data_IF_595967952715
#
_entry.id   IF_595967952715
#
_cell.length_a   1.000
_cell.length_b   1.000
_cell.length_c   1.000
_cell.angle_alpha   90.00
_cell.angle_beta   90.00
_cell.angle_gamma   90.00
#
_symmetry.space_group_name_H-M   'P 1'
#
loop_
_entity.id
_entity.type
_entity.pdbx_description
1 polymer ?
#
# COMPACT_ATOMS: atom_id res chain seq x y z
N UNK A 1 9.15 18.51 26.76
CA UNK A 1 8.60 17.29 27.02
C UNK A 1 9.34 16.11 26.10
N UNK A 2 9.58 15.20 26.79
CA UNK A 2 10.16 13.59 25.67
C UNK A 2 8.73 12.96 25.50
N UNK A 3 9.34 12.87 24.01
CA UNK A 3 8.22 11.79 23.63
C UNK A 3 8.45 10.36 23.70
N UNK A 4 7.51 9.18 23.53
CA UNK A 4 7.77 8.22 24.32
C UNK A 4 8.40 7.38 23.13
N UNK A 5 9.22 6.52 23.56
CA UNK A 5 10.10 5.80 22.94
C UNK A 5 9.25 4.08 22.28
N UNK A 6 8.47 3.57 22.75
CA UNK A 6 7.23 3.25 22.39
C UNK A 6 6.17 3.64 22.66
N UNK A 7 5.30 2.99 22.30
CA UNK A 7 3.88 3.31 22.00
C UNK A 7 3.00 2.88 23.12
N UNK A 8 2.03 4.36 23.75
CA UNK A 8 1.43 3.72 24.89
C UNK A 8 0.49 3.03 24.27
N UNK A 9 -0.05 3.06 23.65
CA UNK A 9 -1.59 2.12 23.15
C UNK A 9 -0.92 0.22 22.88
N UNK A 10 -0.39 0.03 22.30
CA UNK A 10 0.16 -1.20 22.12
C UNK A 10 1.62 -1.71 22.20
N UNK A 11 2.24 -1.10 22.75
CA UNK A 11 3.76 -1.37 22.89
C UNK A 11 5.03 -1.52 22.63
N UNK A 12 4.66 -1.10 20.82
CA UNK A 12 5.46 -1.26 19.67
C UNK A 12 6.53 -0.32 19.61
N UNK A 13 7.77 -0.22 18.61
CA UNK A 13 8.74 0.85 18.66
C UNK A 13 8.18 2.27 18.15
N UNK A 14 7.99 3.78 18.96
CA UNK A 14 7.23 4.45 18.28
C UNK A 14 9.00 5.01 17.66
N UNK A 15 9.12 5.37 16.59
CA UNK A 15 10.17 6.08 15.84
C UNK A 15 10.24 7.00 15.15
N UNK A 16 11.14 8.06 15.22
CA UNK A 16 11.51 9.56 14.18
C UNK A 16 12.36 9.11 13.48
N UNK A 17 12.17 9.01 12.16
CA UNK A 17 12.90 9.01 11.23
C UNK A 17 13.88 10.41 11.04
N UNK A 18 14.90 10.04 10.56
CA UNK A 18 15.62 11.32 9.92
C UNK A 18 15.03 12.24 9.35
N UNK A 19 14.89 13.35 9.55
CA UNK A 19 14.59 14.49 8.60
C UNK A 19 13.01 14.93 8.98
N UNK A 20 12.61 13.56 9.92
CA UNK A 20 10.90 13.94 10.61
C UNK A 20 10.63 14.59 10.98
N UNK A 21 9.66 15.25 11.51
CA UNK A 21 9.10 16.01 12.77
C UNK A 21 8.36 15.23 13.79
N UNK A 22 7.65 14.30 13.21
CA UNK A 22 6.84 13.11 13.79
C UNK A 22 7.84 11.98 14.35
N UNK A 23 7.54 11.53 15.09
CA UNK A 23 7.09 10.23 16.12
C UNK A 23 6.34 9.49 15.24
N UNK A 24 6.20 8.27 15.00
CA UNK A 24 4.91 7.28 15.02
C UNK A 24 5.20 6.13 15.44
N UNK A 25 3.97 5.40 16.03
CA UNK A 25 4.09 3.82 15.92
C UNK A 25 4.16 3.48 14.82
N UNK A 26 5.09 2.17 15.37
CA UNK A 26 5.47 0.93 14.07
C UNK A 26 4.26 -0.04 13.98
N UNK A 27 3.42 0.14 15.19
CA UNK A 27 2.62 -1.32 15.45
C UNK A 27 1.36 -1.33 14.29
N UNK A 28 1.69 -0.45 13.09
CA UNK A 28 0.62 -1.28 11.98
C UNK A 28 -0.86 -1.40 12.59
N UNK A 29 -1.30 -2.56 12.01
CA UNK A 29 -2.51 -3.63 11.98
C UNK A 29 -2.84 -4.02 13.45
N UNK A 30 -1.91 -4.35 14.18
CA UNK A 30 -1.75 -4.40 15.57
C UNK A 30 -1.58 -3.72 16.96
N UNK A 31 -1.61 -1.98 16.09
CA UNK A 31 -2.02 -0.94 17.38
C UNK A 31 -3.28 -0.71 16.78
N UNK A 32 -4.14 -0.92 18.18
CA UNK A 32 -5.74 -0.51 18.57
C UNK A 32 -5.92 0.92 17.79
N UNK A 33 -4.74 1.80 18.32
CA UNK A 33 -4.61 3.16 17.81
C UNK A 33 -5.01 3.62 16.29
N UNK A 34 -4.12 3.15 15.27
CA UNK A 34 -3.54 2.90 14.21
C UNK A 34 -4.67 2.19 13.20
N UNK A 35 -5.59 0.68 14.24
CA UNK A 35 -6.75 0.08 13.51
C UNK A 35 -7.76 0.98 12.34
N UNK A 36 -8.35 1.85 12.70
CA UNK A 36 -9.21 2.24 12.07
C UNK A 36 -9.31 2.79 10.97
N UNK A 37 -8.04 3.84 11.45
CA UNK A 37 -7.15 4.70 10.03
C UNK A 37 -7.02 3.41 8.99
N UNK A 38 -5.87 2.10 9.40
CA UNK A 38 -5.03 1.09 8.94
C UNK A 38 -6.51 0.44 7.80
N UNK A 39 -7.89 0.43 8.15
CA UNK A 39 -9.38 -0.59 8.10
C UNK A 39 -9.82 0.64 7.15
N UNK A 40 -10.00 1.50 7.03
CA UNK A 40 -10.09 3.02 5.90
C UNK A 40 -9.10 3.01 5.03
N UNK A 41 -8.16 2.80 4.72
CA UNK A 41 -7.27 2.49 3.85
C UNK A 41 -7.39 0.89 3.32
N UNK A 42 -7.43 0.36 4.11
CA UNK A 42 -7.46 -1.20 3.66
C UNK A 42 -8.67 -1.40 2.44
N UNK A 43 -9.90 -0.73 3.21
CA UNK A 43 -11.20 -0.96 2.41
C UNK A 43 -11.64 -0.02 1.55
N UNK A 44 -10.39 0.96 0.77
CA UNK A 44 -10.38 2.30 -0.30
C UNK A 44 -10.49 1.76 -1.38
N UNK A 45 -11.47 2.60 -1.92
CA UNK A 45 -11.47 2.66 -3.64
C UNK A 45 -9.80 2.37 -4.47
N UNK A 46 -8.77 2.38 -3.63
CA UNK A 46 -7.20 2.37 -4.56
C UNK A 46 -6.47 1.04 -3.94
N UNK A 47 -6.89 0.38 -2.56
CA UNK A 47 -6.51 -0.89 -2.21
C UNK A 47 -7.62 -1.86 -2.43
N UNK A 48 -8.52 -1.84 -1.28
CA UNK A 48 -9.33 -3.44 -1.87
C UNK A 48 -10.50 -3.14 -2.63
N UNK A 49 -10.76 -1.90 -2.24
CA UNK A 49 -12.17 -1.51 -2.80
C UNK A 49 -12.87 -2.06 -2.28
N UNK A 50 -13.50 -2.23 -1.45
CA UNK A 50 -15.07 -3.19 -0.48
C UNK A 50 -15.87 -1.76 -0.61
N UNK A 51 -16.77 -1.86 -1.49
CA UNK A 51 -17.66 -0.64 -1.86
C UNK A 51 -18.56 -0.91 -0.48
N UNK A 52 -19.46 0.40 -0.11
CA UNK A 52 -20.56 -0.26 1.28
C UNK A 52 -19.62 0.00 2.26
N UNK A 53 -18.36 -0.08 2.73
CA UNK A 53 -17.63 -0.37 3.67
C UNK A 53 -17.03 1.34 4.28
N UNK A 54 -18.80 2.06 4.68
CA UNK A 54 -17.87 3.61 4.95
C UNK A 54 -17.90 3.20 6.44
N UNK A 55 -17.25 4.80 7.00
CA UNK A 55 -16.84 5.04 8.57
C UNK A 55 -17.53 4.58 9.59
N UNK A 56 -18.81 4.93 9.40
CA UNK A 56 -19.60 4.34 10.41
C UNK A 56 -19.53 2.63 10.65
N UNK A 57 -19.65 2.04 9.99
CA UNK A 57 -19.01 0.42 10.22
C UNK A 57 -17.56 0.31 10.65
N UNK A 58 -16.91 0.68 10.06
CA UNK A 58 -15.51 0.79 10.15
C UNK A 58 -15.22 1.11 11.58
N UNK A 59 -15.60 2.22 12.56
CA UNK A 59 -15.51 2.20 13.65
C UNK A 59 -16.79 1.30 14.68
N UNK A 60 -17.85 1.48 14.24
CA UNK A 60 -18.50 0.41 14.92
C UNK A 60 -18.35 -0.99 15.07
N UNK A 61 -17.99 -1.33 14.24
CA UNK A 61 -17.42 -2.73 14.30
C UNK A 61 -16.28 -2.68 14.99
N UNK A 62 -14.97 -2.04 14.58
CA UNK A 62 -13.82 -1.83 15.89
C UNK A 62 -13.79 -1.65 17.19
N UNK A 63 -15.16 -0.80 17.91
CA UNK A 63 -15.59 -0.36 18.66
C UNK A 63 -15.76 -1.64 19.44
N UNK A 64 -16.79 -2.49 19.06
CA UNK A 64 -17.65 -3.74 19.61
C UNK A 64 -16.65 -4.87 19.18
N UNK A 65 -14.93 -5.12 18.73
CA UNK A 65 -14.32 -5.75 18.95
C UNK A 65 -14.45 -6.90 18.05
N UNK A 66 -15.62 -6.95 17.20
CA UNK A 66 -15.74 -7.42 15.70
C UNK A 66 -14.22 -7.74 14.79
N UNK A 67 -13.93 -6.09 14.30
CA UNK A 67 -12.63 -5.95 13.61
C UNK A 67 -11.32 -5.74 14.57
N UNK A 68 -10.20 -6.49 14.45
CA UNK A 68 -9.07 -6.30 15.25
C UNK A 68 -7.92 -6.45 14.20
N UNK A 69 -8.18 -6.74 12.96
CA UNK A 69 -7.65 -7.17 11.97
C UNK A 69 -8.06 -7.18 10.63
N UNK A 70 -7.64 -6.82 9.75
CA UNK A 70 -7.96 -7.07 7.96
C UNK A 70 -8.59 -7.68 7.67
N UNK A 71 -8.27 -9.19 8.54
CA UNK A 71 -8.56 -10.95 7.97
C UNK A 71 -9.64 -10.51 8.64
N UNK A 72 -10.45 -9.95 9.69
CA UNK A 72 -11.68 -10.21 10.58
C UNK A 72 -12.57 -10.12 9.16
N UNK A 73 -12.10 -9.00 8.35
CA UNK A 73 -13.24 -8.33 7.08
C UNK A 73 -14.28 -9.72 7.05
N UNK A 74 -13.34 -10.33 6.81
CA UNK A 74 -13.50 -11.51 5.09
C UNK A 74 -14.37 -12.76 6.14
N UNK A 75 -14.35 -13.13 7.83
CA UNK A 75 -15.23 -14.12 8.27
C UNK A 75 -16.11 -13.44 9.33
N UNK A 76 -16.64 -12.25 9.53
CA UNK A 76 -18.00 -11.28 9.59
C UNK A 76 -19.09 -12.28 9.86
N UNK A 77 -19.69 -12.15 10.70
CA UNK A 77 -21.12 -12.97 10.69
C UNK A 77 -22.12 -11.73 10.41
N UNK A 78 -23.17 -12.17 9.50
CA UNK A 78 -24.25 -10.70 8.76
C UNK A 78 -25.06 -10.63 10.12
N UNK A 79 -25.29 -11.52 11.08
CA UNK A 79 -26.11 -10.97 12.14
C UNK A 79 -25.63 -10.19 13.62
N UNK A 80 -23.91 -10.29 13.24
CA UNK A 80 -23.59 -9.54 14.16
C UNK A 80 -23.37 -7.88 14.01
N UNK A 81 -23.23 -8.07 12.27
CA UNK A 81 -23.35 -6.52 11.71
C UNK A 81 -24.19 -5.84 12.14
N UNK A 82 -25.36 -6.64 11.59
CA UNK A 82 -26.66 -5.84 11.89
C UNK A 82 -27.00 -5.45 13.12
N UNK A 83 -27.11 -5.83 13.78
CA UNK A 83 -26.98 -5.55 15.43
C UNK A 83 -26.24 -4.59 15.80
N UNK A 84 -24.90 -4.82 15.36
CA UNK A 84 -23.96 -3.48 15.60
C UNK A 84 -24.68 -2.20 14.78
N UNK A 85 -24.78 -2.17 13.24
CA UNK A 85 -25.10 -1.03 12.81
C UNK A 85 -26.27 -0.69 13.04
N UNK A 86 -27.60 -1.18 13.33
CA UNK A 86 -28.86 -0.52 13.32
C UNK A 86 -28.69 -0.07 14.87
N UNK A 87 -27.52 -0.96 16.05
CA UNK A 87 -27.82 -0.20 17.51
C UNK A 87 -27.26 1.55 17.15
N UNK A 88 -25.54 1.76 16.21
CA UNK A 88 -25.17 2.27 16.21
C UNK A 88 -25.78 4.03 15.63
N UNK A 89 -26.51 3.12 13.87
CA UNK A 89 -27.58 4.51 13.56
C UNK A 89 -28.79 4.60 14.60
N UNK A 90 -29.57 3.88 15.09
CA UNK A 90 -30.52 4.63 15.98
C UNK A 90 -29.74 5.51 17.72
N UNK A 91 -28.36 5.40 18.29
CA UNK A 91 -27.48 5.90 18.78
C UNK A 91 -27.57 7.44 18.12
N UNK A 92 -27.08 7.44 17.08
CA UNK A 92 -26.71 8.38 16.13
C UNK A 92 -27.83 9.47 15.59
N UNK A 93 -28.90 8.80 15.72
CA UNK A 93 -30.03 9.27 15.66
C UNK A 93 -30.85 10.04 16.71
N UNK A 94 -30.67 9.05 17.68
CA UNK A 94 -31.35 9.69 19.36
C UNK A 94 -30.33 10.89 19.45
N UNK A 95 -28.16 10.82 19.07
CA UNK A 95 -27.64 12.41 19.73
C UNK A 95 -28.22 13.37 19.24
N UNK A 96 -28.65 12.99 17.80
CA UNK A 96 -28.81 14.10 16.36
C UNK A 96 -30.49 14.71 17.24
N UNK A 97 -31.17 14.05 17.51
CA UNK A 97 -32.32 14.12 18.15
C UNK A 97 -32.23 15.53 19.35
N UNK A 98 -31.80 14.92 20.12
CA UNK A 98 -31.52 15.79 21.71
C UNK A 98 -30.92 17.12 21.45
N UNK A 99 -29.38 16.76 20.03
CA UNK A 99 -29.17 17.89 20.03
C UNK A 99 -29.63 19.02 19.06
N UNK A 100 -30.89 18.74 18.03
CA UNK A 100 -31.64 19.06 17.63
C UNK A 100 -33.25 19.53 18.01
N UNK A 101 -33.18 19.78 19.05
CA UNK A 101 -34.87 19.43 19.75
C UNK A 101 -36.25 18.86 18.67
N UNK A 102 -35.91 17.84 17.96
CA UNK A 102 -36.71 17.83 16.43
C UNK A 102 -37.31 16.29 17.05
N UNK A 103 -38.84 16.22 16.96
CA UNK A 103 -39.28 14.94 16.98
C UNK A 103 -38.79 13.88 15.79
N UNK A 104 -38.95 12.28 16.09
CA UNK A 104 -38.21 11.53 14.97
C UNK A 104 -39.14 11.63 13.56
N UNK A 105 -38.01 11.42 12.60
CA UNK A 105 -38.52 11.87 11.13
C UNK A 105 -39.74 10.35 11.29
N UNK A 106 -41.03 10.72 10.15
CA UNK A 106 -41.53 9.60 9.62
C UNK A 106 -40.52 8.22 9.36
N UNK A 107 -40.49 7.20 9.61
CA UNK A 107 -40.23 6.39 8.83
C UNK A 107 -40.80 6.32 7.20
N UNK A 108 -40.00 6.94 6.17
CA UNK A 108 -40.08 6.89 4.75
C UNK A 108 -40.28 5.88 4.01
N UNK A 109 -41.11 5.00 3.25
CA UNK A 109 -41.13 3.51 2.54
C UNK A 109 -40.13 3.86 1.67
N UNK A 110 -38.78 5.12 1.69
CA UNK A 110 -37.94 5.11 0.23
C UNK A 110 -36.50 4.41 0.90
N UNK A 111 -36.21 4.81 2.02
CA UNK A 111 -34.85 3.98 2.29
C UNK A 111 -34.90 2.30 1.99
N UNK A 112 -33.78 2.04 1.18
CA UNK A 112 -33.67 0.30 1.39
C UNK A 112 -33.88 -0.10 2.80
N UNK A 113 -34.50 -1.16 2.77
CA UNK A 113 -34.30 -2.27 4.18
C UNK A 113 -32.65 -1.64 4.71
N UNK A 114 -32.40 -1.80 5.38
CA UNK A 114 -30.64 -1.96 6.39
C UNK A 114 -30.14 -3.45 5.39
N UNK A 115 -31.03 -4.38 6.04
CA UNK A 115 -30.79 -6.16 5.24
C UNK A 115 -30.10 -5.92 4.04
N UNK A 116 -30.52 -5.27 2.88
CA UNK A 116 -30.49 -5.15 1.49
C UNK A 116 -28.76 -4.39 1.69
N UNK A 117 -28.74 -3.25 2.07
CA UNK A 117 -27.49 -2.70 2.19
C UNK A 117 -26.03 -3.44 2.98
N UNK A 118 -26.08 -3.92 4.33
CA UNK A 118 -25.50 -5.16 4.62
C UNK A 118 -25.26 -6.86 3.75
N UNK A 119 -26.53 -6.84 3.01
CA UNK A 119 -26.07 -8.32 1.71
C UNK A 119 -25.46 -7.18 0.81
N UNK A 120 -25.31 -5.83 0.15
CA UNK A 120 -24.56 -5.28 -0.74
C UNK A 120 -22.94 -5.63 -0.13
N UNK A 121 -23.33 -5.15 1.05
CA UNK A 121 -21.64 -4.97 1.67
C UNK A 121 -21.02 -5.86 1.56
N UNK A 122 -21.90 -7.07 2.47
CA UNK A 122 -20.80 -8.76 2.69
C UNK A 122 -20.80 -9.43 0.74
N UNK A 123 -21.76 -9.20 -0.15
CA UNK A 123 -21.23 -9.38 -2.01
C UNK A 123 -20.27 -8.27 -1.62
N UNK A 124 -20.03 -6.85 -1.69
CA UNK A 124 -18.76 -6.68 -2.05
C UNK A 124 -17.45 -7.24 -1.22
N UNK A 125 -17.26 -7.81 -0.40
CA UNK A 125 -16.37 -8.14 0.80
C UNK A 125 -15.75 -9.37 -0.16
N UNK A 126 -16.83 -9.87 -0.21
CA UNK A 126 -16.89 -11.97 -1.51
C UNK A 126 -16.09 -11.44 -2.50
N UNK A 127 -16.78 -10.65 -3.27
CA UNK A 127 -16.34 -10.35 -4.49
C UNK A 127 -14.65 -9.50 -4.29
N UNK A 128 -13.71 -9.19 -3.30
CA UNK A 128 -12.66 -8.54 -3.00
C UNK A 128 -11.78 -9.92 -2.42
N UNK A 129 -12.01 -10.76 -2.46
CA UNK A 129 -11.58 -12.40 -1.82
C UNK A 129 -9.99 -12.60 -2.61
N UNK A 130 -10.28 -12.25 -3.94
CA UNK A 130 -9.14 -11.99 -5.44
C UNK A 130 -9.22 -10.99 -6.08
N UNK A 131 -7.75 -10.22 -5.38
CA UNK A 131 -7.93 -9.43 -6.26
C UNK A 131 -6.40 -8.93 -6.40
N UNK A 132 -5.80 -7.93 -7.22
CA UNK A 132 -4.45 -7.93 -8.45
C UNK A 132 -3.30 -7.75 -6.79
N UNK A 133 -2.39 -7.89 -6.70
CA UNK A 133 -1.02 -8.05 -5.72
C UNK A 133 -1.04 -6.82 -5.36
N UNK A 134 -0.89 -6.68 -6.78
CA UNK A 134 -0.18 -4.49 -6.12
C UNK A 134 -1.15 -3.41 -4.91
N UNK A 135 -2.41 -3.89 -5.57
CA UNK A 135 -3.47 -3.44 -4.64
C UNK A 135 -3.81 -4.09 -3.22
N UNK A 136 -3.75 -5.57 -2.85
CA UNK A 136 -2.96 -6.41 -1.62
C UNK A 136 -1.93 -5.64 -1.17
N UNK A 137 -0.91 -5.22 -1.38
CA UNK A 137 0.37 -4.99 -1.28
C UNK A 137 -0.08 -3.74 -0.62
N UNK A 138 -0.41 -2.69 -1.62
CA UNK A 138 -1.06 -1.03 -1.52
C UNK A 138 -2.31 -0.96 0.22
N UNK A 139 -2.58 -2.04 0.15
CA UNK A 139 -3.71 -2.30 1.38
C UNK A 139 -3.27 -2.46 2.74
N UNK A 140 -2.13 -3.10 2.79
CA UNK A 140 -1.11 -3.47 4.00
C UNK A 140 -0.52 -1.67 4.59
N UNK A 141 -0.91 -0.60 4.04
CA UNK A 141 -0.59 0.29 4.36
C UNK A 141 0.93 0.52 5.27
N UNK A 142 1.66 -0.38 4.48
CA UNK A 142 3.10 -0.24 4.99
C UNK A 142 4.09 1.14 4.70
N UNK A 143 4.51 1.63 4.89
CA UNK A 143 5.48 3.06 5.09
C UNK A 143 6.09 3.12 4.29
N UNK A 144 6.51 4.48 2.93
CA UNK A 144 7.12 4.44 2.11
C UNK A 144 6.78 3.37 0.87
N UNK A 145 5.35 2.62 0.92
CA UNK A 145 5.05 1.53 0.33
C UNK A 145 3.85 2.63 -0.58
N UNK A 146 3.74 3.02 -1.60
CA UNK A 146 3.11 3.83 -2.52
C UNK A 146 2.23 2.68 -3.50
N UNK A 147 0.72 3.22 -4.28
CA UNK A 147 0.71 2.67 -5.41
C UNK A 147 2.10 2.02 -6.08
N UNK A 148 2.72 3.03 -6.83
CA UNK A 148 3.91 3.02 -7.51
C UNK A 148 4.19 1.79 -7.37
N UNK A 149 5.07 1.79 -6.24
CA UNK A 149 5.84 1.23 -5.27
C UNK A 149 5.26 -0.26 -5.21
N UNK A 150 4.08 -0.68 -4.86
CA UNK A 150 3.32 -1.52 -4.70
C UNK A 150 3.03 -2.23 -5.59
N UNK A 151 2.78 -1.95 -6.66
CA UNK A 151 2.75 -2.35 -8.44
C UNK A 151 4.46 -2.76 -9.00
N UNK A 152 5.35 -2.32 -8.57
CA UNK A 152 6.64 -2.74 -8.48
C UNK A 152 7.33 -3.80 -7.89
N UNK A 153 6.66 -4.03 -6.78
CA UNK A 153 6.89 -5.19 -5.97
C UNK A 153 5.76 -6.32 -6.70
N UNK A 154 4.83 -6.07 -6.61
CA UNK A 154 3.85 -7.30 -8.09
C UNK A 154 4.32 -7.42 -8.98
N UNK A 155 5.16 -6.69 -9.42
CA UNK A 155 5.90 -7.16 -11.00
C UNK A 155 7.28 -8.30 -10.52
N UNK A 156 7.66 -7.67 -9.79
CA UNK A 156 9.06 -8.10 -9.43
C UNK A 156 8.72 -9.57 -8.59
N UNK A 157 7.92 -10.06 -7.84
CA UNK A 157 7.76 -10.97 -7.41
C UNK A 157 6.92 -11.76 -7.72
N UNK A 158 7.21 -13.32 -7.35
CA UNK A 158 5.81 -14.24 -7.75
C UNK A 158 4.41 -14.13 -7.77
N UNK A 159 4.90 -13.78 -5.94
CA UNK A 159 3.40 -13.71 -5.40
C UNK A 159 3.41 -12.69 -3.95
N UNK A 160 2.72 -13.18 -2.99
CA UNK A 160 3.09 -12.43 -1.44
C UNK A 160 3.54 -13.15 -0.40
N UNK A 161 3.75 -14.31 -0.82
CA UNK A 161 4.85 -15.41 0.35
C UNK A 161 6.53 -14.91 -0.55
N UNK A 162 6.47 -14.67 -1.54
CA UNK A 162 7.87 -14.82 -2.22
C UNK A 162 8.41 -13.10 -1.89
N UNK A 163 7.26 -12.03 -1.75
CA UNK A 163 7.74 -10.97 -1.14
C UNK A 163 8.70 -11.21 0.58
N UNK A 164 7.32 -11.99 1.26
CA UNK A 164 7.51 -12.29 2.50
C UNK A 164 9.04 -12.58 2.95
N UNK A 165 9.06 -13.89 2.08
CA UNK A 165 10.74 -14.49 2.67
C UNK A 165 11.74 -13.50 2.07
N UNK A 166 11.66 -12.85 0.42
CA UNK A 166 13.01 -11.51 0.93
C UNK A 166 12.37 -10.65 1.59
N UNK A 167 11.63 -10.10 2.01
CA UNK A 167 11.78 -9.23 3.16
C UNK A 167 12.34 -10.10 4.69
N UNK A 168 12.24 -11.17 4.79
CA UNK A 168 12.44 -12.30 6.31
C UNK A 168 14.22 -11.88 5.97
N UNK A 169 14.27 -12.51 4.66
CA UNK A 169 16.11 -12.76 4.58
C UNK A 169 16.63 -11.08 4.37
N UNK A 170 16.34 -10.06 3.50
CA UNK A 170 16.79 -8.79 3.63
C UNK A 170 16.81 -8.26 5.38
N UNK A 171 15.65 -8.99 6.16
CA UNK A 171 15.93 -8.12 7.49
C UNK A 171 17.22 -8.68 8.31
N UNK A 172 17.38 -9.89 7.96
CA UNK A 172 19.10 -9.96 8.40
C UNK A 172 19.93 -9.83 8.28
N UNK A 173 20.46 -8.78 7.21
CA UNK A 173 21.23 -8.18 6.60
C UNK A 173 21.00 -7.15 5.96
N UNK A 174 20.27 -6.50 7.03
CA UNK A 174 20.23 -4.89 6.70
C UNK A 174 21.38 -4.04 6.94
N UNK A 175 21.69 -2.73 6.46
CA UNK A 175 22.58 -1.47 7.00
C UNK A 175 22.31 -1.55 8.47
N UNK A 176 23.50 -1.71 9.03
CA UNK A 176 23.37 -1.37 10.71
C UNK A 176 23.26 0.31 10.90
N UNK A 177 23.15 0.71 12.11
CA UNK A 177 23.57 2.27 12.71
C UNK A 177 24.80 2.29 12.09
N UNK A 178 25.43 1.84 12.22
CA UNK A 178 26.89 2.86 11.60
C UNK A 178 27.17 2.86 10.55
N UNK A 179 25.99 1.95 9.54
CA UNK A 179 26.09 2.23 8.15
C UNK A 179 25.25 3.75 7.88
N UNK A 180 24.41 3.77 8.21
CA UNK A 180 23.29 4.64 8.28
C UNK A 180 24.36 6.40 8.90
N UNK A 181 24.90 6.11 10.15
CA UNK A 181 25.66 7.73 10.99
C UNK A 181 26.49 7.68 9.93
N UNK A 182 27.38 7.18 8.97
CA UNK A 182 27.84 7.57 8.23
C UNK A 182 27.47 8.46 6.87
N UNK A 183 26.30 7.83 6.40
CA UNK A 183 25.44 8.21 5.09
C UNK A 183 24.49 9.58 5.41
N UNK A 184 24.12 9.75 7.09
CA UNK A 184 24.03 10.83 7.99
C UNK A 184 24.63 12.04 7.89
N UNK A 185 26.16 11.75 6.94
CA UNK A 185 26.77 12.82 7.05
C UNK A 185 26.57 13.67 6.29
N UNK A 186 26.98 15.01 6.35
CA UNK A 186 26.80 16.00 4.70
C UNK A 186 27.60 15.61 3.62
N UNK A 187 27.47 15.36 2.64
CA UNK A 187 27.90 14.99 1.14
C UNK A 187 28.51 13.35 1.39
N UNK A 188 28.23 12.49 2.39
CA UNK A 188 28.98 10.82 2.25
C UNK A 188 27.50 10.63 1.55
N UNK A 189 27.94 9.95 0.66
CA UNK A 189 26.54 9.05 -0.01
C UNK A 189 27.39 7.59 0.54
N UNK A 190 26.24 6.62 -0.17
CA UNK A 190 26.36 5.08 0.08
C UNK A 190 27.78 4.57 -0.55
N UNK A 191 28.26 5.59 -2.18
CA UNK A 191 29.44 5.02 -2.49
C UNK A 191 30.61 5.55 -1.88
N UNK A 192 30.78 6.33 -1.22
CA UNK A 192 31.87 7.35 -0.07
C UNK A 192 31.64 6.46 0.84
N UNK A 193 30.42 6.27 1.70
CA UNK A 193 30.53 5.37 2.66
C UNK A 193 31.69 4.05 2.07
N UNK A 194 31.24 3.19 1.47
CA UNK A 194 32.01 1.96 0.95
C UNK A 194 33.03 1.99 0.76
N UNK A 195 33.48 3.16 -0.27
CA UNK A 195 34.83 3.51 -0.51
C UNK A 195 35.60 3.55 1.14
N UNK A 196 35.10 3.94 2.28
CA UNK A 196 36.04 4.48 3.51
C UNK A 196 35.99 2.76 3.74
N UNK A 197 35.00 2.25 3.85
CA UNK A 197 34.93 0.85 4.73
C UNK A 197 35.91 -0.08 3.88
N UNK A 198 36.42 -0.35 2.51
CA UNK A 198 37.03 -1.05 1.57
C UNK A 198 38.76 -0.30 2.32
N UNK A 199 38.51 1.09 2.17
CA UNK A 199 39.60 1.36 2.48
C UNK A 199 39.72 0.96 3.89
N UNK A 200 39.42 1.24 4.35
CA UNK A 200 39.61 0.32 6.34
C UNK A 200 39.75 -0.99 6.07
N UNK A 201 39.59 -2.08 5.23
CA UNK A 201 40.36 -3.24 5.11
C UNK A 201 41.21 -3.49 4.33
N UNK A 202 42.01 -2.58 3.20
CA UNK A 202 43.15 -2.40 3.08
C UNK A 202 44.18 -2.07 4.13
N UNK A 203 43.64 -1.48 5.26
CA UNK A 203 44.98 -1.14 6.14
C UNK A 203 45.21 -2.50 6.84
N UNK A 204 46.88 -2.52 6.22
CA UNK A 204 48.06 -3.16 7.17
C UNK A 204 47.38 -3.44 8.42
N UNK A 205 47.79 -3.90 9.29
CA UNK A 205 47.33 -4.66 10.91
C UNK A 205 48.08 -3.47 11.92
N UNK A 206 49.52 -3.35 11.32
CA UNK A 206 49.76 -2.44 12.32
C UNK A 206 49.61 -1.08 12.12
N UNK A 207 49.32 -0.51 11.19
CA UNK A 207 48.18 1.17 10.88
C UNK A 207 47.29 1.03 11.62
N UNK A 208 46.02 -0.57 11.54
CA UNK A 208 44.95 -0.27 12.83
C UNK A 208 44.98 0.14 14.41
N UNK A 209 46.95 -0.54 14.68
CA UNK A 209 47.05 -0.52 15.83
C UNK A 209 47.46 1.61 16.26
N UNK A 210 47.81 2.29 15.11
CA UNK A 210 47.78 3.78 15.36
C UNK A 210 46.42 4.36 15.01
N UNK A 211 45.81 4.57 15.66
CA UNK A 211 45.14 5.53 15.18
C UNK A 211 44.74 6.71 14.37
N UNK A 212 45.87 7.41 15.17
CA UNK A 212 46.38 8.30 14.10
C UNK A 212 46.85 8.44 12.60
N UNK A 213 47.06 7.81 12.07
CA UNK A 213 47.54 6.85 11.02
C UNK A 213 46.58 6.06 10.44
N UNK A 214 45.71 5.53 11.02
CA UNK A 214 44.34 5.12 10.28
C UNK A 214 43.32 6.07 10.03
N UNK A 215 42.98 7.18 10.96
CA UNK A 215 42.24 8.34 10.33
C UNK A 215 42.78 9.04 9.62
N UNK A 216 44.08 9.04 9.56
CA UNK A 216 44.64 9.96 8.34
C UNK A 216 44.27 9.21 7.21
N UNK A 217 44.76 7.99 6.73
CA UNK A 217 44.32 7.03 5.71
C UNK A 217 42.93 7.00 5.11
N UNK A 218 41.72 7.13 6.33
CA UNK A 218 40.93 7.03 5.95
C UNK A 218 40.42 8.76 5.55
N UNK A 219 40.51 9.63 6.15
CA UNK A 219 40.76 11.20 5.49
C UNK A 219 40.90 11.33 4.30
N UNK A 220 42.19 10.61 3.62
CA UNK A 220 43.06 10.79 2.61
C UNK A 220 41.96 10.50 1.33
N UNK A 221 40.62 9.14 1.25
CA UNK A 221 39.52 9.50 0.26
C UNK A 221 38.79 9.83 0.42
N UNK A 222 38.40 11.10 1.03
CA UNK A 222 37.72 12.07 1.16
C UNK A 222 38.21 13.59 0.78
N UNK A 223 37.43 13.87 0.34
CA UNK A 223 37.41 15.84 -0.20
C UNK A 223 37.11 16.31 0.63
N UNK A 224 37.53 17.97 0.96
CA UNK A 224 37.66 18.93 1.28
C UNK A 224 36.64 19.37 1.98
N UNK A 225 35.38 18.48 1.83
CA UNK A 225 34.13 19.04 2.21
C UNK A 225 33.97 18.14 3.68
N UNK A 226 34.04 17.01 2.61
CA UNK A 226 33.46 15.37 3.27
C UNK A 226 34.56 15.47 4.68
N UNK A 227 35.78 15.39 4.68
CA UNK A 227 36.77 15.76 5.50
C UNK A 227 36.26 16.63 6.51
N UNK A 228 35.71 17.60 6.34
CA UNK A 228 35.19 18.57 7.41
C UNK A 228 33.95 18.02 8.21
N UNK A 229 33.08 17.08 7.25
CA UNK A 229 31.98 16.60 8.12
C UNK A 229 32.30 15.50 8.97
N UNK A 230 33.46 15.01 8.62
CA UNK A 230 33.47 13.81 9.02
C UNK A 230 34.29 14.30 10.66
N UNK A 231 35.17 15.32 10.71
CA UNK A 231 36.27 16.08 11.58
C UNK A 231 34.92 16.56 12.68
N UNK A 232 33.88 17.03 12.03
CA UNK A 232 32.90 17.23 12.62
C UNK A 232 32.21 16.65 13.96
N UNK A 233 31.51 15.08 13.04
CA UNK A 233 30.90 14.37 13.97
C UNK A 233 31.88 13.84 14.38
N UNK A 234 33.30 13.52 14.53
CA UNK A 234 33.98 12.85 15.12
C UNK A 234 35.47 13.14 15.47
N UNK A 235 35.28 13.83 16.85
CA UNK A 235 36.87 15.09 16.99
C UNK A 235 38.13 14.32 17.17
N UNK A 236 38.29 13.06 17.31
CA UNK A 236 39.11 12.27 17.72
C UNK A 236 39.69 11.36 16.36
N UNK A 237 41.04 10.95 16.00
CA UNK A 237 41.59 10.07 15.58
C UNK A 237 40.87 8.33 15.42
N UNK A 238 40.38 8.19 16.81
CA UNK A 238 39.57 6.88 17.56
C UNK A 238 38.66 6.88 17.21
N UNK A 239 38.09 7.92 16.74
CA UNK A 239 36.06 7.68 16.58
C UNK A 239 36.03 7.85 15.48
N UNK A 240 36.71 8.44 14.35
CA UNK A 240 36.95 8.16 12.91
C UNK A 240 36.98 6.91 12.69
N UNK A 241 37.61 5.92 13.33
CA UNK A 241 38.34 4.76 12.68
C UNK A 241 37.13 3.98 13.48
N UNK A 242 36.85 4.25 14.78
CA UNK A 242 35.50 3.44 15.14
C UNK A 242 33.84 3.53 14.33
N UNK A 243 34.11 4.96 13.73
CA UNK A 243 32.93 5.10 12.59
C UNK A 243 32.82 4.35 11.27
N UNK A 244 33.82 4.65 11.35
CA UNK A 244 34.23 3.10 9.72
C UNK A 244 34.01 2.00 10.04
N UNK A 245 34.30 1.60 11.34
CA UNK A 245 34.55 0.39 11.41
C UNK A 245 33.33 -0.23 12.21
N UNK A 246 32.59 0.53 12.83
CA UNK A 246 31.03 0.31 12.98
C UNK A 246 30.15 -0.14 11.55
N UNK A 247 30.28 1.06 10.47
CA UNK A 247 29.90 0.96 9.48
C UNK A 247 30.57 0.03 8.40
N UNK A 248 31.40 -0.54 9.08
CA UNK A 248 31.70 -2.28 7.94
C UNK A 248 31.22 -3.00 8.61
N UNK A 249 30.87 -3.30 9.91
CA UNK A 249 30.70 -4.44 10.35
C UNK A 249 29.07 -3.97 10.34
N UNK A 250 28.44 -3.00 9.69
CA UNK A 250 26.92 -2.88 9.56
C UNK A 250 26.75 -2.73 8.06
N UNK A 251 27.24 -3.29 7.24
CA UNK A 251 27.39 -3.29 5.64
C UNK A 251 25.94 -3.99 5.10
N UNK A 252 25.07 -3.25 4.37
CA UNK A 252 23.51 -4.42 3.53
C UNK A 252 24.82 -5.65 3.04
N UNK A 253 24.21 -6.33 3.33
CA UNK A 253 24.13 -7.76 2.82
C UNK A 253 23.43 -8.03 1.60
N UNK A 254 23.52 -8.92 0.74
CA UNK A 254 23.27 -9.16 -0.54
C UNK A 254 21.62 -9.69 -0.85
N UNK A 255 21.09 -9.96 0.42
CA UNK A 255 19.48 -9.96 0.46
C UNK A 255 18.86 -8.71 0.60
N UNK A 256 18.73 -7.68 1.23
CA UNK A 256 18.67 -6.58 1.22
C UNK A 256 18.99 -5.49 0.43
N UNK A 257 20.35 -5.81 -0.22
CA UNK A 257 20.77 -5.01 -1.43
C UNK A 257 19.26 -5.41 -2.81
N UNK A 258 19.12 -6.49 -2.88
CA UNK A 258 18.15 -6.94 -3.77
C UNK A 258 16.98 -6.54 -3.67
N UNK A 259 16.57 -6.51 -2.50
CA UNK A 259 15.25 -5.63 -2.42
C UNK A 259 15.35 -4.40 -2.60
N UNK A 260 16.15 -3.33 -2.14
CA UNK A 260 16.22 -2.00 -2.34
C UNK A 260 16.44 -1.62 -3.78
N UNK A 261 16.83 -2.97 -5.10
CA UNK A 261 17.13 -2.62 -6.12
C UNK A 261 16.14 -2.77 -7.09
N UNK A 262 14.49 -3.28 -6.56
CA UNK A 262 13.58 -3.48 -7.14
C UNK A 262 13.25 -2.06 -7.78
N UNK A 263 12.87 -1.59 -8.33
CA UNK A 263 12.58 -0.51 -9.35
C UNK A 263 11.22 0.09 -8.24
N UNK A 264 11.51 1.69 -8.01
CA UNK A 264 10.70 2.26 -7.58
C UNK A 264 10.19 1.90 -5.93
N UNK A 265 11.17 0.78 -5.74
CA UNK A 265 11.71 0.68 -3.86
C UNK A 265 12.63 1.33 -3.56
N UNK A 266 14.02 1.46 -3.80
CA UNK A 266 15.20 1.93 -2.77
C UNK A 266 15.36 1.26 -1.43
N UNK A 267 16.06 2.20 -1.25
CA UNK A 267 16.68 1.44 0.37
C UNK A 267 15.20 1.75 1.54
N UNK A 268 14.76 3.15 1.69
CA UNK A 268 13.59 2.83 2.27
C UNK A 268 12.55 2.58 2.47
N UNK A 269 11.95 2.17 1.35
CA UNK A 269 11.14 1.40 1.04
C UNK A 269 11.73 -0.01 1.58
N UNK A 270 12.61 -0.47 1.40
CA UNK A 270 12.99 -1.77 1.22
C UNK A 270 13.02 -2.12 2.59
N UNK A 271 13.97 -1.10 3.56
CA UNK A 271 14.27 -1.07 4.68
C UNK A 271 12.33 -1.18 5.53
N UNK A 272 11.56 -0.15 5.46
CA UNK A 272 10.39 -0.03 5.68
C UNK A 272 9.55 -2.03 6.07
N UNK A 273 9.42 -2.33 4.63
CA UNK A 273 9.05 -3.64 4.28
C UNK A 273 9.90 -4.93 5.15
N UNK A 274 11.15 -4.65 4.97
CA UNK A 274 12.04 -5.76 6.38
C UNK A 274 11.36 -5.43 7.63
N UNK A 275 11.40 -4.28 7.99
CA UNK A 275 10.66 -4.12 9.21
C UNK A 275 9.69 -4.20 9.51
N UNK A 276 8.56 -3.83 8.85
CA UNK A 276 7.62 -4.44 8.89
C UNK A 276 6.93 -6.01 9.05
N UNK A 277 8.01 -6.44 8.20
CA UNK A 277 7.68 -8.16 7.85
C UNK A 277 8.93 -8.57 9.28
N UNK A 278 9.22 -8.24 10.07
CA UNK A 278 10.48 -8.62 11.12
C UNK A 278 9.51 -8.76 12.38
N UNK A 279 8.39 -7.73 12.24
CA UNK A 279 7.46 -7.94 13.50
C UNK A 279 6.59 -9.57 13.26
N UNK A 280 6.28 -10.39 14.07
CA UNK A 280 5.43 -11.37 13.89
C UNK A 280 4.58 -11.26 14.17
N UNK A 281 3.62 -10.04 14.99
CA UNK A 281 2.78 -9.71 15.00
C UNK A 281 1.92 -9.22 13.43
N UNK A 282 2.64 -8.50 12.70
CA UNK A 282 2.66 -8.03 11.39
C UNK A 282 2.44 -9.69 10.44
N UNK A 283 3.99 -10.29 10.42
CA UNK A 283 3.44 -11.73 9.77
C UNK A 283 2.31 -12.53 9.69
N UNK A 284 2.03 -12.63 11.41
CA UNK A 284 0.56 -13.46 11.52
C UNK A 284 -0.49 -12.66 10.81
N UNK A 285 -0.92 -11.21 11.51
CA UNK A 285 -1.88 -10.70 10.41
C UNK A 285 -1.73 -10.58 8.99
N UNK A 286 -0.52 -10.97 8.36
CA UNK A 286 -0.64 -11.11 6.96
C UNK A 286 -0.68 -12.35 6.28
N UNK A 287 -0.34 -13.49 7.10
CA UNK A 287 -0.74 -14.93 6.70
C UNK A 287 -1.57 -15.11 6.96
N UNK A 288 -2.74 -14.49 8.11
CA UNK A 288 -4.06 -14.63 8.29
C UNK A 288 -5.07 -14.14 7.44
N UNK A 289 -4.67 -12.89 6.93
CA UNK A 289 -5.17 -12.36 5.75
C UNK A 289 -5.33 -12.74 4.48
N UNK A 290 -4.33 -13.89 4.30
CA UNK A 290 -3.80 -14.80 2.89
C UNK A 290 -4.60 -15.54 3.18
N UNK A 291 -4.87 -16.23 4.05
CA UNK A 291 -6.35 -17.51 4.57
C UNK A 291 -7.64 -17.01 4.35
N UNK A 292 -7.82 -15.89 4.41
CA UNK A 292 -8.81 -15.46 3.41
C UNK A 292 -9.40 -14.79 1.82
N UNK A 293 -7.50 -14.71 1.79
CA UNK A 293 -7.81 -13.79 0.37
C UNK A 293 -6.84 -14.57 -0.72
N UNK A 294 -6.84 -14.29 -1.70
CA UNK A 294 -6.29 -14.62 -2.91
C UNK A 294 -5.70 -13.91 -3.82
N UNK A 295 -4.57 -12.66 -3.14
CA UNK A 295 -3.97 -12.20 -4.44
C UNK A 295 -3.42 -12.73 -5.33
N UNK A 296 -4.03 -12.20 -6.67
CA UNK A 296 -3.56 -12.54 -7.87
C UNK A 296 -2.23 -11.96 -8.04
N UNK A 297 -1.49 -12.75 -9.67
CA UNK A 297 -0.63 -11.55 -10.20
C UNK A 297 -1.15 -10.35 -10.91
N UNK A 298 -0.45 -9.39 -11.01
CA UNK A 298 -1.09 -8.45 -11.59
C UNK A 298 -1.00 -8.92 -13.40
N UNK A 299 -2.68 -8.41 -14.11
CA UNK A 299 -2.82 -8.77 -15.24
C UNK A 299 -1.68 -8.73 -15.88
N UNK A 300 -1.04 -9.14 -17.08
CA UNK A 300 0.18 -8.68 -17.84
C UNK A 300 -0.61 -7.81 -18.63
N UNK A 301 0.34 -7.00 -18.54
CA UNK A 301 -0.24 -4.87 -19.54
C UNK A 301 -0.38 -5.58 -20.86
N UNK A 302 -1.50 -5.30 -21.13
CA UNK A 302 -2.09 -5.68 -22.54
C UNK A 302 -1.86 -7.39 -22.74
N UNK A 303 -2.82 -8.23 -23.21
CA UNK A 303 -2.59 -8.95 -24.66
C UNK A 303 -1.94 -8.57 -25.41
N UNK A 304 -0.68 -8.37 -25.48
CA UNK A 304 -0.15 -8.32 -27.43
C UNK A 304 -1.42 -9.14 -28.09
N UNK A 305 -2.10 -7.92 -28.89
CA UNK A 305 -2.91 -8.24 -29.87
C UNK A 305 -4.78 -8.33 -29.19
N UNK A 306 -4.87 -7.79 -28.08
CA UNK A 306 -6.06 -7.41 -27.48
C UNK A 306 -6.80 -6.73 -28.62
N UNK A 307 -7.92 -6.65 -28.61
CA UNK A 307 -8.89 -5.91 -29.58
C UNK A 307 -8.86 -4.83 -29.01
N UNK A 308 -9.12 -4.68 -27.42
CA UNK A 308 -9.30 -3.37 -27.03
C UNK A 308 -8.10 -2.71 -26.82
N UNK A 309 -6.97 -2.98 -26.75
CA UNK A 309 -5.28 -2.01 -26.15
C UNK A 309 -5.76 -1.04 -26.65
N UNK A 310 -5.43 0.25 -25.98
CA UNK A 310 -5.25 1.28 -26.40
C UNK A 310 -6.64 2.45 -26.21
N UNK A 311 -8.23 1.49 -26.62
CA UNK A 311 -8.97 1.67 -27.07
C UNK A 311 -9.95 2.39 -25.49
N UNK A 312 -10.25 3.69 -26.05
CA UNK A 312 -11.17 4.25 -24.85
C UNK A 312 -12.74 3.42 -24.23
N UNK A 313 -13.00 3.26 -23.72
CA UNK A 313 -14.38 2.68 -23.71
C UNK A 313 -15.13 3.61 -22.29
N UNK A 314 -16.56 3.80 -22.18
CA UNK A 314 -17.36 4.32 -21.28
C UNK A 314 -18.66 3.48 -21.17
N UNK A 315 -18.94 3.35 -19.93
CA UNK A 315 -20.07 2.27 -19.29
C UNK A 315 -20.91 3.60 -18.87
N UNK A 316 -22.03 2.87 -19.19
CA UNK A 316 -23.44 3.76 -18.99
C UNK A 316 -24.66 2.87 -18.98
N UNK A 317 -25.53 3.56 -17.87
CA UNK A 317 -26.87 2.36 -17.72
C UNK A 317 -26.33 1.79 -16.47
N UNK A 318 -27.18 0.77 -16.07
CA UNK A 318 -27.49 -0.25 -15.56
C UNK A 318 -26.84 -1.61 -16.25
N UNK A 319 -25.53 -2.07 -15.46
CA UNK A 319 -25.35 -3.22 -16.26
C UNK A 319 -26.04 -4.70 -15.18
N UNK A 320 -26.55 -5.69 -16.13
CA UNK A 320 -27.04 -6.56 -15.71
C UNK A 320 -26.33 -8.51 -15.09
N UNK A 321 -25.59 -8.12 -16.07
CA UNK A 321 -24.54 -9.60 -15.91
C UNK A 321 -23.37 -9.27 -14.90
N UNK A 322 -22.84 -7.96 -14.59
CA UNK A 322 -21.79 -7.87 -13.99
C UNK A 322 -21.77 -6.41 -13.32
N UNK A 323 -21.20 -5.78 -12.34
CA UNK A 323 -21.06 -4.36 -11.62
C UNK A 323 -20.23 -3.64 -12.69
N UNK A 324 -20.62 -2.33 -12.80
CA UNK A 324 -20.04 -1.41 -13.52
C UNK A 324 -19.14 -1.55 -13.18
N UNK A 325 -17.97 -1.69 -12.27
CA UNK A 325 -16.74 -1.45 -11.51
C UNK A 325 -16.03 -2.92 -12.06
N UNK A 326 -16.52 -4.14 -11.97
CA UNK A 326 -15.82 -5.17 -12.79
C UNK A 326 -15.75 -5.19 -14.49
N UNK A 327 -17.01 -4.51 -14.89
CA UNK A 327 -16.85 -3.85 -16.52
C UNK A 327 -15.43 -3.14 -16.52
N UNK A 328 -15.43 -2.23 -15.78
CA UNK A 328 -13.90 -1.10 -15.86
C UNK A 328 -12.43 -2.15 -15.93
N UNK A 329 -12.65 -2.83 -14.87
CA UNK A 329 -11.45 -3.47 -14.56
C UNK A 329 -11.37 -4.55 -15.73
N UNK A 330 -12.42 -5.38 -15.62
CA UNK A 330 -11.70 -6.11 -17.26
C UNK A 330 -11.77 -5.53 -18.27
N UNK A 331 -12.12 -4.16 -19.33
CA UNK A 331 -11.90 -3.29 -20.09
C UNK A 331 -10.10 -2.89 -19.90
N UNK A 332 -9.85 -2.55 -18.84
CA UNK A 332 -8.40 -2.52 -18.35
C UNK A 332 -7.16 -3.33 -18.48
N UNK A 333 -7.81 -4.76 -17.74
CA UNK A 333 -6.90 -5.96 -17.88
C UNK A 333 -6.74 -5.89 -19.75
N UNK A 334 -7.95 -5.39 -20.36
CA UNK A 334 -7.33 -5.48 -21.81
C UNK A 334 -6.69 -4.71 -22.40
N UNK A 335 -6.22 -3.71 -21.23
CA UNK A 335 -5.53 -2.64 -22.15
C UNK A 335 -6.24 -1.41 -22.64
N UNK A 336 -7.56 -1.90 -22.74
CA UNK A 336 -8.33 -0.33 -23.18
C UNK A 336 -8.24 0.63 -21.86
N UNK A 337 -8.77 1.82 -22.25
CA UNK A 337 -8.41 3.51 -21.01
C UNK A 337 -9.59 3.35 -20.80
N UNK A 338 -10.48 3.50 -19.57
CA UNK A 338 -11.81 3.63 -19.08
C UNK A 338 -12.10 5.30 -19.01
N UNK A 339 -13.04 5.84 -19.62
CA UNK A 339 -13.54 7.29 -19.21
C UNK A 339 -15.05 7.39 -18.35
N UNK A 340 -15.13 8.31 -17.78
CA UNK A 340 -16.66 8.78 -17.15
C UNK A 340 -16.94 9.71 -17.70
N UNK A 341 -16.59 9.91 -19.01
CA UNK A 341 -17.07 11.40 -20.18
C UNK A 341 -17.17 10.77 -21.71
N UNK A 342 -18.18 10.91 -22.39
CA UNK A 342 -18.27 10.65 -23.85
C UNK A 342 -17.84 12.03 -24.31
N UNK A 343 -16.60 11.53 -25.48
CA UNK A 343 -15.76 12.50 -26.36
C UNK A 343 -15.97 11.81 -27.58
N UNK A 344 -14.98 12.73 -28.42
CA UNK A 344 -14.78 12.68 -30.08
C UNK A 344 -13.61 11.24 -30.01
N UNK A 345 -12.80 10.95 -28.71
CA UNK A 345 -11.67 10.31 -28.33
C UNK A 345 -12.41 9.02 -27.88
N UNK A 346 -13.17 8.59 -27.87
CA UNK A 346 -14.32 7.41 -27.03
C UNK A 346 -14.21 6.65 -28.38
N UNK A 347 -14.00 5.47 -28.16
CA UNK A 347 -13.95 4.20 -29.45
C UNK A 347 -15.22 3.53 -29.19
N UNK A 348 -15.84 3.57 -28.01
CA UNK A 348 -16.83 2.49 -27.65
C UNK A 348 -17.74 2.78 -26.40
N UNK A 349 -18.85 2.52 -26.29
CA UNK A 349 -19.69 3.18 -25.30
C UNK A 349 -20.61 1.98 -25.26
N UNK A 350 -20.68 1.07 -23.76
CA UNK A 350 -21.03 0.04 -22.93
C UNK A 350 -22.38 0.60 -22.63
N UNK A 351 -23.51 0.24 -23.17
CA UNK A 351 -24.86 0.82 -22.43
C UNK A 351 -25.97 0.12 -22.15
N UNK A 352 -26.07 0.00 -20.94
CA UNK A 352 -27.16 -0.87 -20.48
C UNK A 352 -28.58 0.08 -20.30
N UNK A 353 -29.23 -0.86 -19.10
CA UNK A 353 -31.10 -0.42 -19.06
C UNK A 353 -30.29 1.13 -18.56
N UNK A 354 -31.66 2.33 -18.62
CA UNK A 354 -30.99 3.20 -18.10
C UNK A 354 -29.98 4.42 -18.29
N UNK A 355 -29.44 4.07 -19.83
CA UNK A 355 -28.39 4.76 -20.03
C UNK A 355 -28.86 5.85 -20.80
N UNK A 356 -28.37 7.21 -19.86
CA UNK A 356 -28.94 8.30 -20.01
C UNK A 356 -28.20 9.57 -20.76
N UNK A 357 -28.14 10.41 -20.31
CA UNK A 357 -27.14 11.72 -21.31
C UNK A 357 -25.86 11.05 -22.15
N UNK A 358 -25.04 10.46 -21.23
CA UNK A 358 -23.77 9.94 -22.47
C UNK A 358 -24.59 9.06 -23.54
N UNK A 359 -25.41 8.40 -23.24
CA UNK A 359 -25.92 7.49 -24.36
C UNK A 359 -26.25 8.63 -25.84
N UNK A 360 -27.13 9.68 -25.80
CA UNK A 360 -27.45 10.54 -26.45
C UNK A 360 -26.15 11.15 -26.77
N UNK A 361 -25.17 11.66 -25.78
CA UNK A 361 -23.66 11.83 -26.12
C UNK A 361 -23.11 10.97 -27.48
N UNK A 362 -22.81 9.94 -26.98
CA UNK A 362 -22.54 8.64 -28.05
C UNK A 362 -23.26 9.19 -29.26
N UNK A 363 -24.49 9.00 -29.63
CA UNK A 363 -25.06 9.00 -30.75
C UNK A 363 -24.83 10.48 -31.77
N UNK A 364 -24.83 11.29 -30.81
CA UNK A 364 -24.88 13.09 -31.58
C UNK A 364 -22.82 12.83 -32.07
N UNK A 365 -22.03 12.36 -31.34
CA UNK A 365 -20.97 11.97 -31.70
C UNK A 365 -20.56 11.00 -32.28
N UNK A 366 -21.59 10.11 -32.87
CA UNK A 366 -21.00 9.11 -33.78
C UNK A 366 -19.98 7.99 -33.29
N UNK A 367 -20.17 8.00 -31.77
CA UNK A 367 -19.33 6.69 -31.34
C UNK A 367 -19.97 5.63 -31.20
N UNK A 368 -19.68 4.42 -31.26
CA UNK A 368 -20.06 3.30 -31.72
C UNK A 368 -20.64 2.89 -29.99
N UNK A 369 -22.36 2.61 -30.12
CA UNK A 369 -22.85 1.95 -28.74
C UNK A 369 -22.89 0.44 -28.86
N UNK A 370 -22.45 -0.07 -27.90
CA UNK A 370 -22.83 -1.74 -27.80
C UNK A 370 -23.87 -2.11 -26.53
N UNK A 371 -24.44 -2.92 -26.77
CA UNK A 371 -25.27 -3.70 -25.20
C UNK A 371 -24.34 -4.33 -24.52
N UNK A 372 -24.43 -4.66 -23.07
CA UNK A 372 -23.81 -5.45 -22.33
C UNK A 372 -23.09 -6.86 -22.94
N UNK A 373 -24.74 -7.25 -23.21
CA UNK A 373 -24.65 -8.45 -23.92
C UNK A 373 -23.50 -8.66 -25.74
N UNK A 374 -23.64 -7.49 -25.91
CA UNK A 374 -22.74 -7.48 -27.56
C UNK A 374 -21.56 -7.45 -26.72
N UNK A 375 -21.35 -6.44 -25.94
CA UNK A 375 -19.81 -6.39 -25.64
C UNK A 375 -19.03 -7.66 -24.87
N UNK A 376 -19.80 -8.13 -23.58
CA UNK A 376 -19.50 -9.37 -23.59
C UNK A 376 -19.08 -10.89 -24.89
N UNK A 377 -19.91 -10.47 -25.21
CA UNK A 377 -19.81 -11.39 -26.89
C UNK A 377 -18.07 -10.85 -27.80
N UNK A 378 -18.13 -9.77 -27.85
CA UNK A 378 -16.56 -9.22 -28.18
C UNK A 378 -15.40 -9.85 -27.23
N UNK A 379 -15.66 -9.74 -26.12
CA UNK A 379 -14.84 -10.58 -25.09
C UNK A 379 -14.56 -11.88 -25.59
N UNK A 380 -15.71 -12.42 -25.28
CA UNK A 380 -15.40 -14.25 -25.41
C UNK A 380 -15.23 -14.74 -26.52
N UNK A 381 -14.90 -13.66 -27.68
CA UNK A 381 -14.98 -14.04 -29.03
C UNK A 381 -13.59 -13.21 -30.03
N UNK A 382 -12.65 -12.17 -28.92
CA UNK A 382 -11.60 -11.72 -29.27
C UNK A 382 -11.91 -10.48 -30.50
N UNK A 383 -13.53 -9.73 -30.91
CA UNK A 383 -13.58 -9.04 -32.23
C UNK A 383 -13.20 -7.67 -31.90
N UNK A 384 -11.99 -7.13 -32.69
CA UNK A 384 -11.99 -5.77 -32.95
C UNK A 384 -12.91 -4.95 -32.36
N UNK A 385 -12.83 -3.88 -31.93
CA UNK A 385 -13.69 -2.29 -32.19
C UNK A 385 -13.26 -1.94 -33.47
N UNK A 386 -14.08 -2.48 -34.39
CA UNK A 386 -13.44 -1.69 -36.00
C UNK A 386 -14.13 -1.06 -35.85
N UNK A 387 -13.72 0.26 -36.74
CA UNK A 387 -13.92 1.87 -37.20
C UNK A 387 -14.93 1.56 -37.48
#
# INVERSE_FOLDING_TARGET
YSFPTTCPACGSPAIREEGEAVRRCTGGFACSAQLVEGLRHFVSRRAMNIEGFGDIYIEALAEAGILKEPADIFGMKFEDVKRVIEQRRKEQAEARRQAQGKKPPKITKKSPPEDKLIHSLFASIDSRRTVPLDRFLFALGIRHIGETTAKSLARHFAGPMSLLDACVAGARDMPGDGWYALLDLPQIGDVMAARLTDKLSELEPVRLLNPAEASKALLGVLNTAQRAAMRTAHTTPESIVEAVAAARNGLPGSNFKRLAAVPDVGEVAARSLCLFFSDERHRTAFINLLSKVQPAPLPKAAAEGSPFAGRTIVFTGTLERMTRDEAKEKALALGAKVSGSVSKKTDLVVAGPGAGSKLRDAEALGVKVVSEAEWIGMLDAGIAIRD
#
